data_IF_689492160194
#
_entry.id   IF_689492160194
#
_cell.length_a   1.000
_cell.length_b   1.000
_cell.length_c   1.000
_cell.angle_alpha   90.00
_cell.angle_beta   90.00
_cell.angle_gamma   90.00
#
_symmetry.space_group_name_H-M   'P 1'
#
loop_
_entity.id
_entity.type
_entity.pdbx_description
1 polymer ?
#
# COMPACT_ATOMS: atom_id res chain seq x y z
N UNK A 1 -4.92 -19.12 -14.30
CA UNK A 1 -5.16 -17.90 -13.78
C UNK A 1 -4.72 -16.65 -13.69
N UNK A 2 -5.32 -15.46 -14.68
CA UNK A 2 -4.83 -13.81 -14.60
C UNK A 2 -4.29 -13.97 -12.97
N UNK A 3 -2.84 -13.23 -13.06
CA UNK A 3 -2.34 -12.24 -12.28
C UNK A 3 -2.65 -11.05 -12.18
N UNK A 4 -3.93 -10.17 -11.51
CA UNK A 4 -4.33 -9.06 -11.43
C UNK A 4 -3.16 -8.11 -11.19
N UNK A 5 -1.95 -7.82 -11.57
CA UNK A 5 -2.06 -6.82 -11.19
C UNK A 5 -2.19 -5.27 -11.31
N UNK A 6 -1.77 -4.19 -10.17
CA UNK A 6 -2.19 -3.25 -9.79
C UNK A 6 -1.16 -2.45 -9.94
N UNK A 7 -1.21 -0.97 -10.53
CA UNK A 7 -0.22 -0.16 -10.59
C UNK A 7 0.38 0.46 -9.36
N UNK A 8 1.40 0.80 -9.06
CA UNK A 8 1.68 1.48 -7.76
C UNK A 8 1.20 2.33 -6.91
N UNK A 9 1.04 3.52 -8.00
CA UNK A 9 -0.24 4.18 -7.71
C UNK A 9 -1.06 3.93 -6.69
N UNK A 10 -2.20 3.14 -7.38
CA UNK A 10 -3.52 2.55 -6.72
C UNK A 10 -3.14 1.40 -5.36
N UNK A 11 -2.18 0.72 -5.31
CA UNK A 11 -1.58 0.55 -4.10
C UNK A 11 -1.28 1.58 -3.30
N UNK A 12 -0.60 2.80 -3.30
CA UNK A 12 0.03 3.65 -2.46
C UNK A 12 -1.58 4.03 -2.01
N UNK A 13 -2.00 4.90 -2.98
CA UNK A 13 -3.57 5.22 -2.59
C UNK A 13 -4.65 3.99 -1.68
N UNK A 14 -4.77 2.85 -1.97
CA UNK A 14 -5.47 2.22 -0.98
C UNK A 14 -4.73 2.16 0.27
N UNK A 15 -3.38 2.34 0.63
CA UNK A 15 -2.52 1.91 1.32
C UNK A 15 -3.09 3.57 2.25
N UNK A 16 -3.06 4.76 1.40
CA UNK A 16 -3.26 5.99 2.14
C UNK A 16 -4.54 6.12 3.39
N UNK A 17 -5.74 5.63 2.01
CA UNK A 17 -6.74 5.33 2.67
C UNK A 17 -7.21 4.60 3.55
N UNK A 18 -6.78 3.54 3.65
CA UNK A 18 -6.60 2.76 5.01
C UNK A 18 -6.18 2.82 5.99
N UNK A 19 -4.77 4.71 6.36
CA UNK A 19 -5.20 4.68 7.49
C UNK A 19 -6.16 6.23 8.00
N UNK A 20 -7.08 6.79 6.90
CA UNK A 20 -7.66 7.50 7.42
C UNK A 20 -8.71 7.06 7.39
N UNK A 21 -9.50 5.83 6.73
CA UNK A 21 -10.66 5.22 7.45
C UNK A 21 -10.51 3.95 8.58
N UNK A 22 -11.59 3.60 9.37
CA UNK A 22 -11.26 2.61 10.11
C UNK A 22 -12.21 1.23 10.09
N UNK A 23 -12.92 1.42 8.88
CA UNK A 23 -13.45 -0.15 8.20
C UNK A 23 -12.66 -0.02 7.07
N UNK A 24 -11.85 -0.85 7.17
CA UNK A 24 -10.53 -1.56 5.78
C UNK A 24 -11.96 -2.83 4.67
N UNK A 25 -12.81 -3.09 5.50
CA UNK A 25 -13.77 -4.06 4.73
C UNK A 25 -14.61 -3.09 3.76
N UNK A 26 -15.16 -2.26 4.16
CA UNK A 26 -15.75 -0.90 2.77
C UNK A 26 -14.85 -0.39 1.61
N UNK A 27 -13.76 0.10 2.62
CA UNK A 27 -12.58 0.53 1.49
C UNK A 27 -12.51 -0.48 0.69
N UNK A 28 -11.93 -1.94 0.69
CA UNK A 28 -12.03 -2.75 -0.21
C UNK A 28 -12.58 -3.24 -0.93
N UNK A 29 -14.21 -3.17 -0.93
CA UNK A 29 -15.38 -3.22 -1.13
C UNK A 29 -15.76 -2.26 -2.23
N UNK A 30 -15.38 -0.97 -1.98
CA UNK A 30 -15.36 -0.10 -3.18
C UNK A 30 -14.27 0.35 -3.84
N UNK A 31 -12.92 -0.53 -3.48
CA UNK A 31 -11.69 -0.51 -4.31
C UNK A 31 -11.79 -1.54 -5.62
N UNK A 32 -12.95 -2.65 -5.33
CA UNK A 32 -12.70 -3.66 -5.52
C UNK A 32 -11.42 -4.98 -5.37
N UNK A 33 -10.77 -4.66 -4.35
CA UNK A 33 -10.02 -5.24 -3.62
C UNK A 33 -10.30 -6.36 -2.86
N UNK A 34 -9.30 -7.21 -2.40
CA UNK A 34 -9.49 -8.25 -1.28
C UNK A 34 -8.62 -7.43 0.03
N UNK A 35 -9.57 -7.00 1.34
CA UNK A 35 -9.51 -6.64 2.40
C UNK A 35 -7.56 -7.36 3.07
N UNK A 36 -6.97 -8.54 2.52
CA UNK A 36 -6.15 -8.81 2.71
C UNK A 36 -4.70 -8.42 1.74
N UNK A 37 -5.23 -8.09 1.01
CA UNK A 37 -4.22 -7.03 -0.39
C UNK A 37 -4.00 -5.99 0.43
N UNK A 38 -4.51 -4.96 0.84
CA UNK A 38 -4.73 -3.29 1.31
C UNK A 38 -3.47 -3.94 2.87
N UNK A 39 -3.52 -5.04 3.81
CA UNK A 39 -3.03 -5.13 4.29
C UNK A 39 -1.37 -5.38 3.97
N UNK A 40 -1.27 -6.33 3.23
CA UNK A 40 0.10 -6.51 2.58
C UNK A 40 0.66 -5.50 1.53
N UNK A 41 -0.08 -4.88 1.19
CA UNK A 41 0.43 -3.55 0.57
C UNK A 41 1.10 -2.67 1.96
N UNK A 42 0.44 -2.62 2.71
CA UNK A 42 0.98 -1.91 4.52
C UNK A 42 2.04 -2.48 4.45
N UNK A 43 2.45 -3.25 4.69
CA UNK A 43 3.70 -4.14 5.12
C UNK A 43 4.61 -4.07 3.99
N UNK A 44 4.15 -4.38 2.98
CA UNK A 44 5.51 -4.04 1.68
C UNK A 44 5.71 -2.34 1.69
N UNK A 45 4.80 -1.30 2.04
CA UNK A 45 5.26 -0.02 1.93
C UNK A 45 6.00 0.56 3.04
N UNK A 46 5.74 -0.56 4.58
CA UNK A 46 6.52 -0.05 5.31
C UNK A 46 8.34 -0.31 4.98
N UNK A 47 8.13 -1.37 4.43
CA UNK A 47 9.39 -2.19 3.97
C UNK A 47 10.34 -1.29 3.25
N UNK A 48 10.01 -0.92 2.25
CA UNK A 48 10.20 0.18 1.26
C UNK A 48 10.72 1.28 1.65
N UNK A 49 10.32 1.95 2.99
CA UNK A 49 10.04 3.36 3.31
C UNK A 49 11.82 3.30 3.93
N UNK A 50 12.45 1.60 4.72
CA UNK A 50 13.02 1.58 5.26
C UNK A 50 14.12 1.71 4.21
N UNK A 51 14.52 1.31 3.09
CA UNK A 51 15.08 1.08 2.20
C UNK A 51 15.23 2.70 1.71
N UNK A 52 14.62 3.58 1.51
CA UNK A 52 14.94 5.02 0.69
C UNK A 52 15.25 6.01 1.88
N UNK A 53 15.37 5.85 2.65
CA UNK A 53 15.83 6.34 4.31
C UNK A 53 17.77 6.31 4.41
N UNK A 54 17.53 5.56 3.74
CA UNK A 54 19.20 5.03 3.70
C UNK A 54 20.06 5.43 2.77
N UNK A 55 19.08 6.07 1.63
CA UNK A 55 19.34 6.36 0.08
C UNK A 55 20.23 7.90 0.50
N UNK A 56 19.67 8.51 1.29
CA UNK A 56 19.15 9.84 1.61
C UNK A 56 20.35 10.46 2.66
N UNK A 57 20.57 9.85 3.21
CA UNK A 57 21.76 10.42 4.39
C UNK A 57 23.05 10.67 4.04
N UNK A 58 23.78 10.16 2.59
CA UNK A 58 25.21 10.44 2.41
C UNK A 58 25.27 11.34 1.44
N UNK A 59 24.47 12.29 1.17
CA UNK A 59 24.91 13.93 -0.20
C UNK A 59 24.27 14.58 0.29
N UNK A 60 24.72 15.65 1.86
CA UNK A 60 24.88 16.95 2.59
C UNK A 60 25.72 17.32 3.50
#
# INVERSE_FOLDING_TARGET
MKKRVYKPEFKLEAVRLSYQRENIKELADELGVAVQRIYKWRTHLKKSDKEKETVVKTSS
#
